data_IF_467700114173
#
_entry.id   IF_467700114173
#
_cell.length_a   1.000
_cell.length_b   1.000
_cell.length_c   1.000
_cell.angle_alpha   90.00
_cell.angle_beta   90.00
_cell.angle_gamma   90.00
#
_symmetry.space_group_name_H-M   'P 1'
#
loop_
_entity.id
_entity.type
_entity.pdbx_description
1 polymer ?
#
# COMPACT_ATOMS: atom_id res chain seq x y z
N UNK A 1 29.15 -48.67 -70.00
CA UNK A 1 28.15 -49.49 -69.19
C UNK A 1 28.48 -48.87 -67.83
N UNK A 2 28.38 -48.00 -66.78
CA UNK A 2 29.34 -48.18 -65.72
C UNK A 2 28.70 -47.05 -64.76
N UNK A 3 27.86 -47.57 -63.96
CA UNK A 3 26.51 -46.59 -62.88
C UNK A 3 27.46 -46.22 -61.77
N UNK A 4 27.85 -44.86 -61.72
CA UNK A 4 28.90 -44.17 -60.78
C UNK A 4 27.50 -43.93 -59.53
N UNK A 5 27.17 -45.00 -58.15
CA UNK A 5 26.83 -44.30 -57.39
C UNK A 5 27.29 -43.06 -56.19
N UNK A 6 26.89 -42.21 -55.94
CA UNK A 6 26.90 -41.17 -55.52
C UNK A 6 26.52 -41.43 -53.84
N UNK A 7 26.82 -41.74 -53.10
CA UNK A 7 26.31 -41.76 -51.80
C UNK A 7 26.27 -39.94 -51.17
N UNK A 8 24.98 -39.60 -50.57
CA UNK A 8 24.71 -38.91 -49.86
C UNK A 8 24.67 -39.04 -48.60
N UNK A 9 25.89 -38.33 -47.51
CA UNK A 9 25.80 -38.37 -45.85
C UNK A 9 25.41 -37.85 -45.82
N UNK A 10 24.16 -37.30 -45.33
CA UNK A 10 23.24 -36.09 -44.47
C UNK A 10 23.71 -36.46 -42.82
N UNK A 11 24.63 -34.88 -42.88
CA UNK A 11 24.50 -35.19 -41.27
C UNK A 11 23.70 -33.74 -40.63
N UNK A 12 23.16 -34.54 -39.45
CA UNK A 12 22.17 -34.07 -38.93
C UNK A 12 22.77 -33.45 -37.79
N UNK A 13 22.64 -32.11 -37.74
CA UNK A 13 23.35 -31.24 -36.74
C UNK A 13 21.90 -31.42 -35.79
N UNK A 14 22.24 -31.88 -34.78
CA UNK A 14 21.03 -31.74 -33.72
C UNK A 14 21.28 -30.50 -33.06
N UNK A 15 20.63 -29.35 -33.20
CA UNK A 15 20.40 -28.23 -32.34
C UNK A 15 20.10 -28.39 -30.90
N UNK A 16 21.10 -28.89 -29.54
CA UNK A 16 20.81 -28.69 -28.70
C UNK A 16 20.41 -27.57 -28.15
N UNK A 17 18.50 -27.09 -27.75
CA UNK A 17 17.96 -26.22 -27.28
C UNK A 17 18.43 -26.16 -25.97
N UNK A 18 19.05 -24.90 -25.42
CA UNK A 18 19.35 -24.81 -24.32
C UNK A 18 17.78 -23.47 -23.96
N UNK A 19 17.09 -24.57 -23.04
CA UNK A 19 15.83 -24.45 -22.19
C UNK A 19 16.43 -23.44 -21.43
N UNK A 20 16.67 -21.94 -21.56
CA UNK A 20 16.77 -20.93 -20.34
C UNK A 20 15.54 -20.88 -19.84
N UNK A 21 14.69 -22.19 -18.49
CA UNK A 21 13.53 -21.29 -17.88
C UNK A 21 13.93 -19.73 -17.64
N UNK A 22 12.75 -19.05 -17.35
CA UNK A 22 13.14 -18.21 -16.55
C UNK A 22 13.03 -18.33 -15.33
N UNK A 23 14.54 -18.42 -14.76
CA UNK A 23 14.79 -18.69 -13.10
C UNK A 23 13.55 -17.80 -12.30
N UNK A 24 12.88 -18.96 -11.29
CA UNK A 24 11.71 -18.35 -10.95
C UNK A 24 12.59 -17.28 -9.94
N UNK A 25 12.00 -16.37 -9.85
CA UNK A 25 12.63 -15.12 -8.97
C UNK A 25 12.15 -15.69 -7.72
N UNK A 26 12.93 -16.28 -6.95
CA UNK A 26 12.48 -16.47 -5.39
C UNK A 26 11.36 -16.07 -5.11
N UNK A 27 10.05 -16.24 -4.84
CA UNK A 27 8.67 -14.18 -4.50
C UNK A 27 9.29 -14.69 -2.57
N UNK A 28 9.80 -12.97 -2.71
CA UNK A 28 10.10 -13.11 -1.62
C UNK A 28 8.99 -13.14 -0.50
N UNK A 29 9.30 -13.52 0.68
CA UNK A 29 8.13 -14.01 1.90
C UNK A 29 7.35 -12.89 2.52
N UNK A 30 6.36 -12.95 2.88
CA UNK A 30 6.26 -12.18 3.91
C UNK A 30 6.23 -12.09 5.04
N UNK A 31 5.75 -11.17 6.01
CA UNK A 31 6.09 -10.62 7.43
C UNK A 31 5.74 -12.63 8.35
N UNK A 32 4.61 -13.22 8.25
CA UNK A 32 4.42 -14.41 8.71
C UNK A 32 5.20 -15.60 8.57
N UNK A 33 5.21 -15.80 6.97
CA UNK A 33 6.12 -16.77 6.40
C UNK A 33 7.63 -16.64 6.95
N UNK A 34 8.28 -15.69 7.65
CA UNK A 34 9.26 -15.64 8.69
C UNK A 34 8.98 -15.30 10.06
N UNK A 35 8.13 -15.85 10.41
CA UNK A 35 7.82 -16.46 12.46
C UNK A 35 7.47 -14.32 12.55
N UNK A 36 7.50 -13.55 11.90
CA UNK A 36 6.97 -12.09 12.19
C UNK A 36 5.52 -12.18 12.19
N UNK A 37 4.84 -12.19 12.95
CA UNK A 37 3.14 -12.36 13.27
C UNK A 37 3.33 -11.26 14.32
N UNK A 38 3.19 -9.66 14.47
CA UNK A 38 2.19 -9.05 15.17
C UNK A 38 0.80 -9.09 15.63
N UNK A 39 0.64 -8.77 17.30
CA UNK A 39 -0.44 -8.94 17.76
C UNK A 39 -1.28 -9.95 18.08
N UNK A 40 -2.54 -10.51 18.26
CA UNK A 40 -3.14 -11.90 18.89
C UNK A 40 -4.55 -12.11 17.83
N UNK A 41 -4.79 -10.86 17.17
CA UNK A 41 -5.85 -11.42 16.35
C UNK A 41 -5.29 -12.28 14.94
N UNK A 42 -6.34 -13.30 14.34
CA UNK A 42 -6.43 -14.03 13.23
C UNK A 42 -6.24 -12.87 12.11
N UNK A 43 -5.38 -13.55 11.17
CA UNK A 43 -5.91 -12.31 9.83
C UNK A 43 -7.31 -12.86 9.10
N UNK A 44 -7.09 -12.16 8.18
CA UNK A 44 -8.18 -12.79 7.27
C UNK A 44 -7.61 -13.50 5.81
N UNK A 45 -8.42 -14.53 5.15
CA UNK A 45 -8.17 -15.44 4.18
C UNK A 45 -6.38 -15.03 3.55
N UNK A 46 -6.59 -13.61 2.94
CA UNK A 46 -5.83 -12.75 1.97
C UNK A 46 -4.80 -12.07 2.79
N UNK A 47 -5.20 -11.43 4.26
CA UNK A 47 -4.06 -10.97 4.77
C UNK A 47 -3.80 -9.31 4.58
N UNK A 48 -5.12 -8.72 3.99
CA UNK A 48 -4.88 -7.68 2.87
C UNK A 48 -6.20 -7.17 3.03
N UNK A 49 -5.88 -5.93 2.60
CA UNK A 49 -7.12 -4.71 3.32
C UNK A 49 -8.42 -5.23 2.45
N UNK A 50 -8.32 -6.22 1.21
CA UNK A 50 -9.21 -6.65 0.15
C UNK A 50 -10.08 -7.70 1.34
N UNK A 51 -9.40 -7.96 2.08
CA UNK A 51 -10.42 -9.09 3.16
C UNK A 51 -11.57 -8.29 4.16
N UNK A 52 -11.37 -6.70 3.80
CA UNK A 52 -12.96 -6.05 3.98
C UNK A 52 -13.73 -6.42 3.27
N UNK A 53 -15.00 -6.79 3.25
CA UNK A 53 -16.19 -7.04 1.83
C UNK A 53 -16.40 -5.45 1.16
N UNK A 54 -16.02 -5.88 0.34
CA UNK A 54 -16.56 -4.35 -1.31
C UNK A 54 -15.04 -3.94 -1.19
N UNK A 55 -13.94 -4.22 -0.83
CA UNK A 55 -12.61 -3.28 -1.04
C UNK A 55 -12.32 -3.78 -2.31
N UNK A 56 -12.29 -2.93 -2.97
CA UNK A 56 -11.16 -3.49 -4.21
C UNK A 56 -9.82 -2.90 -4.50
N UNK A 57 -8.53 -3.20 -5.23
CA UNK A 57 -7.58 -2.32 -5.15
C UNK A 57 -6.96 -2.60 -6.47
N UNK A 58 -6.64 -1.49 -7.57
CA UNK A 58 -6.14 -1.76 -8.58
C UNK A 58 -4.42 -0.66 -8.63
N UNK A 59 -3.38 -1.42 -9.38
CA UNK A 59 -2.00 -0.82 -9.18
C UNK A 59 -1.02 -0.90 -10.54
N UNK A 60 -1.09 0.31 -10.99
CA UNK A 60 0.16 0.30 -12.18
C UNK A 60 1.37 1.00 -11.70
N UNK A 61 2.19 -0.05 -12.21
CA UNK A 61 3.54 0.10 -11.87
C UNK A 61 4.12 0.98 -13.28
N UNK A 62 4.98 2.23 -12.98
CA UNK A 62 5.39 2.64 -14.31
C UNK A 62 6.86 2.68 -13.95
N UNK A 63 7.83 2.30 -14.91
CA UNK A 63 8.98 1.67 -15.47
C UNK A 63 9.36 2.90 -16.62
N UNK A 64 10.11 3.38 -16.52
CA UNK A 64 10.21 4.12 -17.82
C UNK A 64 11.95 4.36 -17.89
N UNK A 65 12.54 3.65 -18.83
CA UNK A 65 14.06 3.76 -18.89
C UNK A 65 14.85 3.43 -17.80
N UNK A 66 15.90 4.61 -17.83
CA UNK A 66 16.52 4.84 -16.10
C UNK A 66 15.91 5.72 -15.42
N UNK A 67 15.55 6.38 -15.39
CA UNK A 67 14.94 7.39 -14.66
C UNK A 67 13.53 7.13 -14.21
N UNK A 68 12.91 6.74 -14.39
CA UNK A 68 11.44 6.29 -13.86
C UNK A 68 10.96 5.70 -13.16
N UNK A 69 11.01 4.93 -11.91
CA UNK A 69 10.41 3.85 -10.95
C UNK A 69 9.66 4.82 -10.26
N UNK A 70 8.23 4.53 -10.25
CA UNK A 70 6.95 5.06 -9.41
C UNK A 70 5.57 4.54 -10.12
N UNK A 71 4.45 4.92 -9.79
CA UNK A 71 3.34 4.37 -10.35
C UNK A 71 1.90 4.73 -9.55
N UNK A 72 0.66 4.14 -9.53
CA UNK A 72 -0.18 4.78 -8.85
C UNK A 72 -1.14 3.77 -8.39
N UNK A 73 -1.75 3.37 -6.88
CA UNK A 73 -2.14 2.36 -6.28
C UNK A 73 -3.69 3.39 -6.12
N UNK A 74 -4.72 2.48 -6.71
CA UNK A 74 -6.43 2.89 -6.39
C UNK A 74 -6.84 1.86 -5.46
N UNK A 75 -7.63 2.51 -4.38
CA UNK A 75 -8.36 1.77 -3.45
C UNK A 75 -9.97 2.21 -3.87
N UNK A 76 -10.71 1.47 -4.21
CA UNK A 76 -12.14 1.61 -3.82
C UNK A 76 -12.98 1.33 -2.68
N UNK A 77 -13.80 1.72 -2.39
CA UNK A 77 -14.50 1.69 -0.83
C UNK A 77 -15.54 0.25 -1.53
N UNK A 78 -15.95 0.60 -2.35
CA UNK A 78 -16.74 -0.47 -3.32
C UNK A 78 -17.16 -0.63 -4.96
N UNK A 79 -17.53 -1.15 -5.26
CA UNK A 79 -17.54 -1.36 -7.35
C UNK A 79 -18.53 -0.60 -7.88
N UNK A 80 -19.63 0.39 -6.75
CA UNK A 80 -20.57 0.73 -7.49
C UNK A 80 -19.52 2.47 -7.32
N UNK A 81 -20.66 3.65 -7.87
CA UNK A 81 -20.96 4.86 -8.40
C UNK A 81 -20.87 5.21 -6.41
N UNK A 82 -19.29 5.41 -6.44
CA UNK A 82 -19.09 6.38 -5.31
C UNK A 82 -19.37 7.60 -4.69
N UNK A 83 -19.56 8.35 -6.06
CA UNK A 83 -20.12 9.77 -5.45
C UNK A 83 -21.61 9.70 -5.12
N UNK A 84 -22.42 8.69 -6.06
CA UNK A 84 -23.78 8.68 -5.68
C UNK A 84 -23.87 7.87 -3.77
N UNK A 85 -23.14 7.37 -3.33
CA UNK A 85 -23.46 6.13 -2.89
C UNK A 85 -21.87 6.06 -2.15
N UNK A 86 -21.80 7.17 -1.20
CA UNK A 86 -20.86 7.53 -0.30
C UNK A 86 -20.54 6.78 1.17
N UNK A 87 -19.26 6.80 1.41
CA UNK A 87 -18.93 5.78 2.86
C UNK A 87 -18.63 6.78 3.32
N UNK A 88 -18.58 6.70 5.13
CA UNK A 88 -18.21 7.28 6.50
C UNK A 88 -16.41 6.94 5.98
N UNK A 89 -16.02 8.19 6.16
CA UNK A 89 -14.70 8.62 6.28
C UNK A 89 -14.21 9.34 7.74
N UNK A 90 -12.83 9.53 7.61
CA UNK A 90 -12.06 10.41 8.38
C UNK A 90 -10.84 9.95 7.93
N UNK A 91 -10.07 11.70 7.93
CA UNK A 91 -8.30 11.30 7.82
C UNK A 91 -7.74 12.10 9.23
N UNK A 92 -6.84 11.07 9.56
CA UNK A 92 -5.83 11.86 10.56
C UNK A 92 -4.31 12.13 9.78
N UNK A 93 -3.88 13.42 10.46
CA UNK A 93 -2.84 13.84 10.31
C UNK A 93 -1.86 13.56 11.51
N UNK A 94 -0.47 12.39 10.97
CA UNK A 94 0.09 12.17 11.84
C UNK A 94 1.22 13.68 11.64
N UNK A 95 1.84 13.33 10.43
CA UNK A 95 2.63 14.75 10.35
C UNK A 95 2.48 15.13 9.26
N UNK A 96 2.53 16.66 9.00
CA UNK A 96 2.03 17.69 7.57
C UNK A 96 2.68 18.13 6.34
N UNK A 97 4.16 17.85 6.65
CA UNK A 97 4.84 17.93 5.50
C UNK A 97 4.66 16.82 4.13
N UNK A 98 3.15 17.12 3.12
CA UNK A 98 3.00 16.30 2.18
C UNK A 98 2.12 16.96 1.48
N UNK A 99 1.40 15.83 0.86
CA UNK A 99 -0.15 16.50 -0.03
C UNK A 99 -1.13 15.19 0.24
N UNK A 100 -2.07 15.63 1.06
CA UNK A 100 -3.80 14.73 0.92
C UNK A 100 -4.59 15.55 0.29
N UNK A 101 -4.30 15.63 -1.08
CA UNK A 101 -6.09 16.43 -1.35
C UNK A 101 -7.54 15.61 -0.98
N UNK A 102 -8.12 16.44 -1.34
CA UNK A 102 -10.07 16.00 -0.53
C UNK A 102 -9.22 16.56 1.09
N UNK A 103 -8.41 16.63 2.08
CA UNK A 103 -8.91 15.98 3.14
C UNK A 103 -9.83 17.00 4.07
N UNK A 104 -9.95 18.20 3.63
CA UNK A 104 -10.69 19.27 4.23
C UNK A 104 -12.36 19.08 4.49
N UNK A 105 -12.91 18.16 3.13
CA UNK A 105 -14.10 18.18 2.77
C UNK A 105 -14.21 16.63 3.44
N UNK A 106 -13.33 16.04 3.48
CA UNK A 106 -13.12 14.11 3.86
C UNK A 106 -14.10 14.82 5.53
N UNK A 107 -12.79 15.52 6.34
CA UNK A 107 -12.96 15.84 7.80
C UNK A 107 -14.43 16.40 8.26
N UNK A 108 -14.64 17.00 7.15
CA UNK A 108 -15.75 18.16 7.40
C UNK A 108 -17.25 17.77 7.10
N UNK A 109 -17.06 16.84 6.03
CA UNK A 109 -18.33 16.49 6.00
C UNK A 109 -18.13 14.62 6.59
N UNK A 110 -17.25 14.11 6.97
CA UNK A 110 -16.91 12.35 7.48
C UNK A 110 -17.40 11.71 6.13
N UNK A 111 -17.16 11.78 4.66
CA UNK A 111 -17.47 11.04 4.28
C UNK A 111 -16.40 11.01 3.04
N UNK A 112 -16.46 9.99 2.34
CA UNK A 112 -15.44 9.74 0.81
C UNK A 112 -16.52 9.35 -0.30
N UNK A 113 -16.59 10.64 -1.27
CA UNK A 113 -17.25 10.36 -2.81
C UNK A 113 -17.02 9.63 -3.78
N UNK A 114 -14.99 9.73 -3.61
CA UNK A 114 -14.41 9.25 -4.27
C UNK A 114 -13.44 8.49 -4.47
N UNK A 115 -12.85 7.07 -5.16
CA UNK A 115 -11.96 6.33 -5.50
C UNK A 115 -10.82 6.90 -3.87
N UNK A 116 -9.53 6.37 -3.47
CA UNK A 116 -8.46 7.04 -2.79
C UNK A 116 -7.48 6.54 -4.16
N UNK A 117 -6.90 7.56 -4.46
CA UNK A 117 -5.42 7.14 -5.12
C UNK A 117 -4.18 7.53 -4.10
N UNK A 118 -3.05 6.76 -4.47
CA UNK A 118 -1.86 6.77 -4.00
C UNK A 118 -0.72 6.97 -5.47
N UNK A 119 0.03 8.20 -5.59
CA UNK A 119 1.00 8.01 -6.17
C UNK A 119 2.21 8.75 -5.34
N UNK A 120 3.17 9.66 -6.59
CA UNK A 120 4.30 10.27 -6.35
C UNK A 120 3.83 11.55 -6.15
N UNK A 121 5.07 12.66 -5.64
CA UNK A 121 4.17 13.82 -4.63
C UNK A 121 4.20 14.97 -5.73
N UNK A 122 5.12 14.83 -6.88
CA UNK A 122 4.23 15.98 -7.82
C UNK A 122 3.53 15.31 -8.73
N UNK A 123 3.24 14.46 -8.78
CA UNK A 123 2.35 13.07 -9.38
C UNK A 123 0.46 13.94 -8.96
N UNK A 124 0.55 14.00 -7.97
CA UNK A 124 -1.00 14.28 -7.21
C UNK A 124 -1.75 15.15 -8.30
N UNK A 125 -1.38 16.17 -8.67
CA UNK A 125 -2.50 16.73 -9.48
C UNK A 125 -2.99 16.35 -10.71
N UNK A 126 -2.22 15.51 -11.13
CA UNK A 126 -2.73 14.84 -12.33
C UNK A 126 -3.23 13.37 -12.17
N UNK A 127 -2.88 12.85 -10.98
CA UNK A 127 -3.59 11.73 -11.00
C UNK A 127 -4.89 12.13 -10.32
N UNK A 128 -5.43 13.20 -9.59
CA UNK A 128 -6.63 13.89 -9.48
C UNK A 128 -7.60 14.63 -10.89
N UNK A 129 -6.88 14.95 -11.28
CA UNK A 129 -7.67 15.62 -12.65
C UNK A 129 -8.13 14.76 -13.88
N UNK A 130 -7.25 13.41 -13.65
CA UNK A 130 -7.44 12.32 -14.08
C UNK A 130 -8.56 10.84 -13.49
N UNK A 131 -8.75 11.31 -12.61
CA UNK A 131 -9.66 10.61 -11.41
C UNK A 131 -11.23 11.55 -12.02
N UNK A 132 -11.32 12.98 -11.57
CA UNK A 132 -12.44 13.58 -11.94
C UNK A 132 -12.87 12.82 -13.37
N UNK A 133 -12.06 13.06 -14.42
CA UNK A 133 -12.31 12.66 -15.66
C UNK A 133 -13.10 11.27 -15.71
N UNK A 134 -12.59 10.49 -14.98
CA UNK A 134 -12.99 8.53 -15.17
C UNK A 134 -13.91 9.21 -14.29
N UNK A 135 -14.69 9.68 -13.03
CA UNK A 135 -15.64 9.66 -12.42
C UNK A 135 -17.07 10.64 -13.16
N UNK A 136 -16.63 11.60 -13.73
CA UNK A 136 -17.56 12.16 -14.24
C UNK A 136 -18.17 11.51 -15.94
N UNK A 137 -17.51 10.79 -16.44
CA UNK A 137 -17.66 9.49 -16.92
C UNK A 137 -18.40 8.21 -16.91
N UNK A 138 -18.84 8.56 -15.24
CA UNK A 138 -19.77 7.25 -14.67
C UNK A 138 -20.96 7.51 -14.88
N UNK A 139 -22.02 6.48 -15.01
CA UNK A 139 -23.22 6.82 -15.15
C UNK A 139 -24.23 7.37 -14.36
N UNK A 140 -25.05 8.38 -14.17
CA UNK A 140 -25.45 9.41 -13.05
C UNK A 140 -25.16 10.50 -12.68
N UNK A 141 -23.67 10.68 -13.66
CA UNK A 141 -22.67 11.61 -13.37
C UNK A 141 -23.25 12.78 -14.14
N UNK A 142 -24.29 13.47 -14.88
CA UNK A 142 -24.29 14.54 -15.86
C UNK A 142 -24.53 14.97 -15.08
N UNK A 143 -25.02 15.97 -14.10
CA UNK A 143 -25.60 16.78 -13.24
C UNK A 143 -24.52 17.45 -12.60
N UNK A 144 -23.38 16.22 -12.66
CA UNK A 144 -22.26 17.05 -11.20
C UNK A 144 -21.97 18.21 -11.69
N UNK A 145 -21.43 18.74 -10.98
CA UNK A 145 -20.83 20.08 -11.26
C UNK A 145 -19.27 20.28 -10.10
N UNK A 146 -19.09 19.63 -9.17
CA UNK A 146 -18.02 19.63 -8.22
C UNK A 146 -17.72 18.32 -7.69
N UNK A 147 -16.43 17.81 -7.57
CA UNK A 147 -15.94 16.17 -7.33
C UNK A 147 -14.81 16.63 -6.07
N UNK A 148 -14.87 16.40 -5.25
CA UNK A 148 -13.68 15.80 -4.18
C UNK A 148 -13.12 15.04 -4.18
N UNK A 149 -11.71 14.58 -5.43
CA UNK A 149 -10.36 14.15 -5.08
C UNK A 149 -9.99 13.75 -4.36
N UNK A 150 -9.70 12.32 -3.66
CA UNK A 150 -8.67 12.63 -2.50
C UNK A 150 -7.30 11.48 -3.13
N UNK A 151 -6.18 11.81 -2.77
CA UNK A 151 -5.39 11.64 -3.74
C UNK A 151 -4.49 11.87 -2.51
N UNK A 152 -3.60 10.82 -2.45
CA UNK A 152 -2.21 10.53 -0.97
C UNK A 152 -0.96 10.69 -1.79
N UNK A 153 0.34 10.73 -1.51
CA UNK A 153 1.46 10.55 -2.23
C UNK A 153 2.70 10.14 -1.21
N UNK A 154 3.44 9.80 -1.42
CA UNK A 154 5.16 9.88 -0.91
C UNK A 154 6.27 10.51 -2.11
N UNK A 155 7.26 11.19 -1.80
CA UNK A 155 7.82 11.63 -2.30
C UNK A 155 9.59 10.08 -2.81
N UNK A 156 8.60 9.68 -4.14
CA UNK A 156 9.84 8.98 -4.46
C UNK A 156 11.03 9.20 -5.40
N UNK A 157 11.40 10.76 -5.84
CA UNK A 157 12.09 11.63 -6.37
C UNK A 157 13.37 11.74 -6.21
N UNK A 158 13.92 10.78 -5.15
CA UNK A 158 15.74 10.84 -4.61
C UNK A 158 16.24 10.41 -5.76
N UNK A 159 16.51 8.74 -5.37
CA UNK A 159 17.33 8.33 -6.53
C UNK A 159 16.74 6.86 -7.18
N UNK A 160 15.37 6.60 -7.47
CA UNK A 160 14.83 6.14 -8.20
C UNK A 160 13.88 6.56 -8.97
N UNK A 161 12.76 7.77 -8.83
CA UNK A 161 12.57 8.26 -9.99
C UNK A 161 13.04 9.22 -10.07
N UNK A 162 13.82 10.14 -10.22
CA UNK A 162 14.84 11.09 -10.79
C UNK A 162 14.24 12.24 -11.85
N UNK A 163 13.53 11.39 -12.67
CA UNK A 163 12.63 12.39 -13.72
C UNK A 163 11.52 12.81 -12.82
N UNK A 164 10.57 12.71 -11.83
CA UNK A 164 9.92 13.24 -10.99
C UNK A 164 9.42 14.26 -11.40
N UNK A 165 9.82 15.72 -11.99
CA UNK A 165 9.65 16.66 -12.22
C UNK A 165 8.79 16.77 -13.50
N UNK A 166 9.10 15.67 -14.11
CA UNK A 166 8.48 15.55 -15.38
C UNK A 166 6.96 15.17 -15.03
N UNK A 167 5.79 14.50 -13.81
CA UNK A 167 5.22 14.10 -13.52
C UNK A 167 5.02 12.82 -13.98
N UNK A 168 5.66 12.02 -14.23
CA UNK A 168 5.34 10.63 -14.88
C UNK A 168 4.44 9.80 -14.94
N UNK A 169 3.13 10.38 -15.15
CA UNK A 169 1.96 9.31 -14.69
C UNK A 169 1.35 9.98 -16.00
N UNK A 170 0.12 9.08 -16.63
CA UNK A 170 -0.87 9.66 -17.49
C UNK A 170 -1.77 9.35 -16.77
N UNK A 171 -2.70 10.04 -17.71
CA UNK A 171 -4.20 9.71 -17.36
C UNK A 171 -4.72 8.49 -17.60
N UNK A 172 -3.97 7.89 -18.38
CA UNK A 172 -4.65 6.30 -18.74
C UNK A 172 -3.75 5.53 -18.04
N UNK A 173 -2.95 5.30 -17.36
CA UNK A 173 -2.41 4.66 -16.44
C UNK A 173 -3.29 4.71 -14.87
N UNK A 174 -3.91 6.19 -14.90
CA UNK A 174 -4.71 6.44 -13.71
C UNK A 174 -6.19 5.44 -13.91
N UNK A 175 -6.60 5.92 -15.38
CA UNK A 175 -8.02 5.61 -15.67
C UNK A 175 -7.42 3.51 -15.36
N UNK A 176 -6.50 2.77 -15.95
CA UNK A 176 -6.01 1.75 -15.84
C UNK A 176 -6.10 1.17 -14.32
N UNK A 177 -5.48 2.17 -13.33
CA UNK A 177 -5.41 1.45 -11.77
C UNK A 177 -6.72 1.46 -11.36
N UNK A 178 -8.00 2.47 -11.56
CA UNK A 178 -9.05 2.68 -11.43
C UNK A 178 -10.02 1.11 -11.83
N UNK A 179 -9.55 1.13 -13.68
CA UNK A 179 -10.78 -0.04 -14.06
C UNK A 179 -10.23 -1.26 -13.97
N UNK A 180 -9.11 -1.46 -13.53
CA UNK A 180 -8.19 -3.11 -12.90
C UNK A 180 -8.49 -2.92 -11.41
N UNK A 181 -9.21 -2.45 -10.96
CA UNK A 181 -9.04 -2.34 -9.25
C UNK A 181 -10.02 -4.14 -9.42
N UNK A 182 -9.90 -4.73 -8.23
CA UNK A 182 -10.43 -5.73 -7.72
C UNK A 182 -10.32 -6.71 -6.84
N UNK A 183 -11.47 -7.41 -6.25
CA UNK A 183 -11.14 -8.03 -4.90
C UNK A 183 -10.27 -9.12 -5.09
N UNK A 184 -9.43 -9.75 -3.91
CA UNK A 184 -8.57 -10.86 -4.23
C UNK A 184 -7.34 -10.52 -3.62
N UNK A 185 -6.07 -11.36 -3.85
CA UNK A 185 -4.53 -10.96 -3.80
C UNK A 185 -4.06 -9.59 -3.82
N UNK A 186 -3.58 -8.70 -3.33
CA UNK A 186 -3.02 -7.51 -3.38
C UNK A 186 -1.71 -7.54 -3.39
N UNK A 187 -1.02 -7.05 -4.74
CA UNK A 187 0.55 -7.13 -5.08
C UNK A 187 1.30 -6.07 -3.77
N UNK A 188 2.42 -6.53 -3.37
CA UNK A 188 3.11 -5.61 -2.32
C UNK A 188 4.71 -5.47 -2.82
N UNK A 189 5.06 -5.02 -2.24
CA UNK A 189 6.36 -4.44 -2.01
C UNK A 189 6.52 -3.07 -3.51
N UNK A 190 7.42 -3.29 -4.67
CA UNK A 190 8.07 -2.48 -5.36
C UNK A 190 6.90 -2.05 -6.43
N UNK A 191 5.62 -2.26 -6.14
CA UNK A 191 4.71 -1.98 -7.26
C UNK A 191 3.77 -0.80 -6.64
N UNK A 192 2.68 -0.31 -8.02
CA UNK A 192 2.32 0.60 -8.22
C UNK A 192 2.44 2.15 -7.13
N UNK A 193 1.91 2.43 -6.67
CA UNK A 193 2.83 3.72 -6.04
C UNK A 193 3.75 3.89 -5.21
N UNK A 194 4.06 2.26 -4.87
CA UNK A 194 5.55 2.03 -4.02
C UNK A 194 6.60 1.56 -4.81
N UNK A 195 6.48 1.74 -6.27
CA UNK A 195 7.63 1.12 -7.13
C UNK A 195 8.94 2.13 -7.15
N UNK A 196 8.88 3.66 -6.38
CA UNK A 196 9.91 4.14 -6.24
C UNK A 196 10.65 4.64 -4.68
N UNK A 197 10.06 3.99 -3.80
CA UNK A 197 9.83 4.42 -2.33
C UNK A 197 10.92 3.92 -1.73
N UNK A 198 10.96 4.15 -0.67
CA UNK A 198 12.19 3.77 0.26
C UNK A 198 11.97 3.82 1.72
N UNK A 199 12.30 2.75 2.49
CA UNK A 199 11.38 3.07 3.77
C UNK A 199 12.69 2.46 4.61
N UNK A 200 13.47 3.00 6.22
CA UNK A 200 14.37 2.90 6.83
C UNK A 200 15.21 2.21 5.90
N UNK A 201 15.78 3.16 4.92
CA UNK A 201 17.05 2.89 4.39
C UNK A 201 17.22 1.61 3.64
N UNK A 202 16.30 1.36 2.59
CA UNK A 202 15.65 -0.34 2.10
C UNK A 202 15.07 0.27 1.26
N UNK A 203 14.89 -0.40 0.35
CA UNK A 203 13.23 -0.48 -0.38
C UNK A 203 12.29 -0.68 0.52
N UNK A 204 11.21 -0.14 0.43
CA UNK A 204 10.20 0.39 0.24
C UNK A 204 9.11 0.12 -0.94
N UNK A 205 7.63 0.17 -0.48
CA UNK A 205 7.25 -0.08 -0.90
C UNK A 205 5.42 -0.40 -0.72
N UNK A 206 4.44 -0.81 -1.58
CA UNK A 206 3.28 -1.32 -1.04
C UNK A 206 3.17 -2.80 0.12
N UNK A 207 2.55 -2.25 1.59
CA UNK A 207 2.41 -3.45 1.94
C UNK A 207 0.94 -3.13 2.62
N UNK A 208 0.40 -4.65 2.94
CA UNK A 208 -1.29 -4.85 3.25
C UNK A 208 -1.02 -5.63 4.44
N UNK A 209 -2.34 -6.19 5.06
CA UNK A 209 -2.10 -6.90 6.40
C UNK A 209 -3.89 -6.99 6.84
N UNK A 210 -4.46 -7.94 7.36
CA UNK A 210 -5.83 -7.65 8.13
C UNK A 210 -5.93 -8.26 9.05
N UNK A 211 -6.90 -8.17 10.14
CA UNK A 211 -7.37 -8.69 11.02
C UNK A 211 -8.68 -8.84 11.60
N UNK A 212 -9.08 -10.28 11.71
CA UNK A 212 -10.79 -10.68 11.90
C UNK A 212 -10.95 -10.58 13.74
N UNK A 213 -11.58 -9.52 13.84
CA UNK A 213 -12.06 -10.01 14.96
C UNK A 213 -13.11 -10.61 15.55
N UNK A 214 -13.00 -11.37 16.73
CA UNK A 214 -13.74 -12.52 17.21
C UNK A 214 -14.95 -12.41 17.23
N UNK A 215 -16.25 -13.01 17.05
CA UNK A 215 -17.23 -13.45 16.72
C UNK A 215 -18.01 -12.77 18.17
N UNK A 216 -17.52 -13.11 18.94
CA UNK A 216 -17.74 -13.12 20.39
C UNK A 216 -18.16 -11.19 20.55
N UNK A 217 -17.49 -10.55 20.07
CA UNK A 217 -17.30 -8.81 19.93
C UNK A 217 -17.97 -7.99 18.59
N UNK A 218 -18.16 -9.33 17.51
CA UNK A 218 -18.34 -8.78 16.55
C UNK A 218 -17.73 -9.11 15.58
N UNK A 219 -18.31 -9.95 13.94
CA UNK A 219 -17.82 -10.26 13.02
C UNK A 219 -16.95 -9.61 12.43
N UNK A 220 -16.37 -8.51 12.74
CA UNK A 220 -15.94 -7.21 11.82
C UNK A 220 -14.35 -7.68 11.63
N UNK A 221 -13.77 -7.30 9.88
CA UNK A 221 -12.74 -7.54 9.73
C UNK A 221 -12.07 -5.38 9.84
N UNK A 222 -10.98 -5.58 10.22
CA UNK A 222 -9.91 -3.99 10.04
C UNK A 222 -9.08 -5.05 9.04
N UNK A 223 -8.55 -4.21 7.56
CA UNK A 223 -7.83 -4.23 6.56
C UNK A 223 -6.78 -2.87 6.58
N UNK A 224 -5.72 -3.08 6.01
CA UNK A 224 -4.88 -2.01 5.94
C UNK A 224 -3.72 -1.85 4.86
N UNK A 225 -3.71 -1.31 4.33
CA UNK A 225 -2.44 -0.84 3.12
C UNK A 225 -2.04 0.23 2.78
N UNK A 226 -0.53 0.52 2.80
CA UNK A 226 0.51 1.27 3.36
C UNK A 226 1.18 1.51 2.04
N UNK A 227 1.83 2.87 1.55
CA UNK A 227 2.55 3.10 0.71
C UNK A 227 4.00 3.56 1.67
N UNK A 228 4.85 2.72 1.64
CA UNK A 228 6.02 3.18 3.00
C UNK A 228 6.84 4.15 2.12
N UNK A 229 7.37 5.02 2.55
CA UNK A 229 8.54 6.23 1.97
C UNK A 229 9.03 6.52 3.29
N UNK A 230 9.88 6.30 4.59
CA UNK A 230 9.95 7.51 5.62
C UNK A 230 11.03 6.49 6.46
N UNK A 231 11.75 6.96 7.34
CA UNK A 231 13.44 6.88 7.76
C UNK A 231 12.53 6.44 9.30
N UNK A 232 13.76 6.68 10.06
CA UNK A 232 13.89 5.76 11.54
C UNK A 232 14.83 4.56 11.51
N UNK A 233 14.55 3.99 12.98
CA UNK A 233 15.44 3.21 13.46
C UNK A 233 14.71 1.98 13.13
N UNK A 234 14.50 0.68 12.39
CA UNK A 234 13.55 -1.04 11.94
C UNK A 234 13.82 -1.18 13.75
N UNK A 235 12.39 -1.75 14.16
CA UNK A 235 12.36 -2.54 15.08
C UNK A 235 11.38 -3.51 14.97
N UNK A 236 11.59 -4.75 14.65
CA UNK A 236 10.45 -5.93 14.49
C UNK A 236 10.26 -6.58 15.64
N UNK A 237 8.89 -6.81 15.78
CA UNK A 237 8.45 -6.85 17.24
C UNK A 237 9.28 -6.33 18.54
N UNK A 238 9.80 -5.42 18.38
CA UNK A 238 10.46 -4.79 19.37
C UNK A 238 12.14 -4.96 18.90
N UNK A 239 12.17 -5.88 18.45
CA UNK A 239 13.62 -6.43 17.92
C UNK A 239 14.24 -5.17 17.26
N UNK A 240 15.59 -4.95 17.86
CA UNK A 240 16.33 -3.53 16.86
C UNK A 240 17.15 -4.18 15.68
N UNK A 241 16.61 -4.46 14.63
CA UNK A 241 16.49 -5.13 13.52
C UNK A 241 17.17 -3.82 12.86
N UNK A 242 17.05 -2.86 12.67
CA UNK A 242 17.37 -1.75 12.26
C UNK A 242 19.10 -1.05 12.63
N UNK A 243 19.24 -1.36 13.88
CA UNK A 243 20.66 -0.68 14.78
C UNK A 243 21.34 -2.12 14.06
N UNK A 244 21.05 -3.51 14.36
CA UNK A 244 21.81 -4.67 13.93
C UNK A 244 22.52 -4.49 12.66
N UNK A 245 21.49 -4.11 11.68
CA UNK A 245 22.02 -4.19 10.29
C UNK A 245 22.82 -2.73 10.02
N UNK A 246 22.77 -1.89 10.80
CA UNK A 246 23.09 -0.42 10.37
C UNK A 246 24.69 -0.64 11.19
N UNK A 247 25.20 -1.45 11.91
CA UNK A 247 26.55 -1.66 12.33
C UNK A 247 27.48 -2.25 10.73
N UNK A 248 27.48 -1.66 9.83
CA UNK A 248 27.71 -1.71 8.36
C UNK A 248 27.60 -0.35 7.53
N UNK A 249 26.86 0.26 8.15
CA UNK A 249 26.18 1.59 7.27
C UNK A 249 27.32 3.25 8.10
N UNK A 250 26.64 2.79 9.10
CA UNK A 250 27.80 3.38 10.05
C UNK A 250 28.95 3.91 9.62
N UNK A 251 29.81 3.09 8.80
CA UNK A 251 31.43 3.39 8.13
C UNK A 251 31.31 3.88 6.79
N UNK A 252 30.31 4.30 6.33
CA UNK A 252 29.86 4.70 5.23
C UNK A 252 29.57 6.85 5.19
N UNK A 253 29.09 7.09 6.11
CA UNK A 253 29.04 8.26 6.50
C UNK A 253 27.86 8.64 5.94
N UNK A 254 26.87 7.92 5.56
CA UNK A 254 25.86 8.17 5.46
C UNK A 254 24.80 8.54 6.40
N UNK A 255 23.60 9.41 6.82
CA UNK A 255 22.74 9.88 7.15
C UNK A 255 21.99 9.45 6.95
N UNK A 256 21.12 8.51 7.94
CA UNK A 256 19.30 8.31 7.92
C UNK A 256 18.98 9.47 7.46
N UNK A 257 18.38 9.17 6.24
CA UNK A 257 17.82 9.51 6.14
C UNK A 257 16.24 9.98 6.77
N UNK A 258 15.78 10.75 7.75
CA UNK A 258 15.00 10.64 8.57
C UNK A 258 13.96 11.35 8.27
N UNK A 259 13.81 12.01 6.85
CA UNK A 259 12.75 12.29 5.88
C UNK A 259 12.27 12.03 5.08
N UNK A 260 10.83 11.56 5.24
CA UNK A 260 9.88 10.64 4.43
C UNK A 260 8.50 10.83 4.37
N UNK A 261 7.77 10.02 4.06
CA UNK A 261 6.12 9.97 4.62
C UNK A 261 5.93 8.48 4.42
N UNK A 262 4.17 8.40 5.00
CA UNK A 262 3.51 7.01 4.80
C UNK A 262 1.99 7.49 4.80
N UNK A 263 1.54 7.13 3.57
CA UNK A 263 0.24 6.43 3.30
C UNK A 263 -0.44 5.66 4.22
N UNK A 264 -1.41 5.79 4.92
CA UNK A 264 -2.29 4.62 5.56
C UNK A 264 -3.31 4.52 5.21
N UNK A 265 -4.48 3.52 4.93
CA UNK A 265 -5.50 3.22 4.33
C UNK A 265 -5.92 2.20 5.28
N UNK A 266 -7.03 2.60 6.09
CA UNK A 266 -7.72 1.64 7.00
C UNK A 266 -9.09 1.66 6.27
N UNK A 267 -9.27 0.17 6.24
CA UNK A 267 -10.80 -0.04 5.66
C UNK A 267 -11.61 -1.36 6.93
N UNK A 268 -12.54 -0.78 7.14
CA UNK A 268 -13.80 -1.79 7.91
C UNK A 268 -14.97 -2.11 7.84
N UNK A 269 -15.51 -3.06 7.58
CA UNK A 269 -16.59 -3.02 7.58
C UNK A 269 -18.08 -3.18 9.34
N UNK A 270 -17.20 -2.72 10.08
CA UNK A 270 -17.67 -2.25 11.25
C UNK A 270 -18.42 -1.12 10.68
N UNK A 271 -19.70 -0.74 10.87
CA UNK A 271 -20.51 0.27 11.13
C UNK A 271 -20.47 1.26 11.71
N UNK A 272 -19.32 1.83 11.31
CA UNK A 272 -18.63 3.29 12.05
C UNK A 272 -19.05 4.59 11.66
N UNK A 273 -19.49 5.43 12.45
CA UNK A 273 -19.56 6.83 11.66
C UNK A 273 -17.78 7.34 11.51
N UNK A 274 -17.62 8.97 11.35
CA UNK A 274 -16.62 9.14 10.88
C UNK A 274 -15.63 9.51 11.90
N UNK A 275 -16.56 10.18 13.21
CA UNK A 275 -16.20 10.33 14.25
C UNK A 275 -15.12 9.25 14.77
N UNK A 276 -15.79 7.96 14.95
CA UNK A 276 -15.47 6.64 15.46
C UNK A 276 -14.28 6.23 14.15
N UNK A 277 -14.33 6.58 13.19
CA UNK A 277 -13.29 6.30 12.24
C UNK A 277 -11.87 7.16 12.50
N UNK A 278 -11.93 8.44 12.73
CA UNK A 278 -10.89 9.31 13.34
C UNK A 278 -10.05 8.44 14.50
N UNK A 279 -10.97 8.28 15.34
CA UNK A 279 -10.50 7.27 16.39
C UNK A 279 -9.66 5.96 15.92
N UNK A 280 -10.17 5.59 14.73
CA UNK A 280 -9.95 4.11 14.61
C UNK A 280 -8.51 4.28 13.85
N UNK A 281 -8.62 5.28 12.94
CA UNK A 281 -7.50 6.15 12.08
C UNK A 281 -6.45 6.96 12.48
N UNK A 282 -6.69 7.29 14.53
CA UNK A 282 -5.69 7.85 15.15
C UNK A 282 -4.80 6.81 15.87
N UNK A 283 -5.54 5.13 15.44
CA UNK A 283 -4.30 4.43 16.16
C UNK A 283 -3.66 3.64 15.39
N UNK A 284 -3.66 3.72 14.08
CA UNK A 284 -2.99 3.42 13.02
C UNK A 284 -1.32 3.92 12.86
N UNK A 285 -1.25 5.31 14.09
CA UNK A 285 -0.18 5.73 13.91
C UNK A 285 1.07 5.13 15.29
N UNK A 286 0.29 4.73 16.38
CA UNK A 286 0.58 3.59 16.75
C UNK A 286 0.96 2.24 16.45
N UNK A 287 0.04 1.60 15.51
CA UNK A 287 1.33 0.57 14.35
C UNK A 287 2.28 0.73 14.24
N UNK A 288 2.48 2.35 12.99
CA UNK A 288 3.74 2.95 12.08
C UNK A 288 4.83 3.22 13.57
N UNK A 289 4.57 3.64 14.85
CA UNK A 289 5.63 3.94 16.15
C UNK A 289 6.11 2.50 16.22
N UNK A 290 5.60 1.59 16.83
CA UNK A 290 6.19 -0.09 16.70
C UNK A 290 7.13 -0.29 15.90
N UNK A 291 6.83 0.04 14.59
CA UNK A 291 7.83 0.14 13.37
C UNK A 291 9.67 0.43 13.98
N UNK A 292 9.27 1.27 14.91
CA UNK A 292 10.40 2.15 14.91
C UNK A 292 10.71 4.14 13.85
N UNK A 293 9.27 4.11 13.36
CA UNK A 293 9.22 5.49 12.86
C UNK A 293 9.23 6.55 13.83
N UNK A 294 9.68 7.94 13.67
CA UNK A 294 9.78 9.05 14.71
C UNK A 294 8.81 10.31 14.42
N UNK A 295 8.30 9.81 12.68
CA UNK A 295 7.45 11.00 12.32
C UNK A 295 8.02 12.33 12.27
N UNK A 296 9.08 12.80 11.17
CA UNK A 296 10.16 13.13 11.63
C UNK A 296 9.68 14.62 10.69
N UNK A 297 10.42 15.99 11.33
CA UNK A 297 9.71 17.36 10.50
C UNK A 297 8.84 17.48 9.28
N UNK A 298 10.12 16.64 8.30
CA UNK A 298 10.18 16.91 7.07
C UNK A 298 9.01 15.57 6.59
N UNK A 299 8.48 14.68 7.08
CA UNK A 299 7.28 13.98 6.74
C UNK A 299 5.98 13.95 6.65
N UNK A 300 5.36 13.22 5.73
CA UNK A 300 3.79 13.48 5.45
C UNK A 300 3.41 12.25 6.11
N UNK A 301 2.49 12.16 7.02
CA UNK A 301 2.21 10.76 7.98
C UNK A 301 0.37 10.85 7.94
N UNK A 302 -0.08 10.15 6.88
CA UNK A 302 -1.62 10.26 6.68
C UNK A 302 -2.53 9.41 6.81
N UNK A 303 -3.45 9.29 7.45
CA UNK A 303 -4.36 7.79 7.79
C UNK A 303 -5.57 8.41 7.50
N UNK A 304 -6.24 7.68 6.13
CA UNK A 304 -7.35 7.54 5.43
C UNK A 304 -8.34 6.20 6.21
N UNK A 305 -8.96 6.43 6.94
CA UNK A 305 -9.91 5.56 7.65
C UNK A 305 -11.54 5.52 6.89
N UNK A 306 -12.23 4.39 6.52
CA UNK A 306 -13.64 4.73 5.87
C UNK A 306 -14.35 2.99 6.38
N UNK A 307 -15.53 2.86 6.35
CA UNK A 307 -16.43 2.06 6.87
C UNK A 307 -17.16 0.97 5.23
N UNK A 308 -17.18 0.08 5.54
CA UNK A 308 -17.65 -0.30 3.95
C UNK A 308 -19.16 -0.77 4.15
N UNK A 309 -19.69 -0.76 5.52
CA UNK A 309 -20.77 -1.42 6.18
C UNK A 309 -21.90 -0.41 5.24
N UNK A 310 -23.03 -1.64 4.95
CA UNK A 310 -23.92 -0.96 3.92
C UNK A 310 -25.04 0.04 4.95
N UNK A 311 -25.32 -0.57 6.53
CA UNK A 311 -25.69 0.44 7.65
C UNK A 311 -25.56 1.93 7.26
N UNK A 312 -24.41 2.29 7.24
CA UNK A 312 -23.87 3.83 7.41
C UNK A 312 -23.29 4.43 6.14
N UNK A 313 -23.81 3.66 5.13
CA UNK A 313 -23.89 4.32 3.65
C UNK A 313 -24.46 5.40 3.14
N UNK A 314 -24.19 6.51 2.55
CA UNK A 314 -24.62 7.60 2.68
C UNK A 314 -25.70 8.01 1.19
N UNK A 315 -26.54 7.71 0.77
CA UNK A 315 -26.90 8.26 -0.67
C UNK A 315 -27.00 9.59 -0.68
N UNK A 316 -26.21 9.99 -1.71
CA UNK A 316 -26.50 11.46 -2.48
C UNK A 316 -27.68 11.93 -2.65
N UNK A 317 -28.17 13.06 -2.00
CA UNK A 317 -29.46 14.18 -2.30
C UNK A 317 -30.43 13.01 -1.43
N UNK A 318 -30.12 12.06 -0.41
CA UNK A 318 -31.36 11.68 -0.10
C UNK A 318 -31.25 13.11 1.32
N UNK A 319 -32.80 13.34 1.05
CA UNK A 319 -33.34 14.21 2.43
C UNK A 319 -33.23 14.22 3.63
N UNK A 320 -33.17 12.46 3.79
CA UNK A 320 -32.51 12.42 5.64
C UNK A 320 -31.80 11.28 5.17
N UNK A 321 -30.70 11.01 6.03
CA UNK A 321 -30.32 9.50 6.24
C UNK A 321 -30.52 9.01 7.45
N UNK A 322 -30.85 8.13 7.90
CA UNK A 322 -30.96 7.02 8.32
C UNK A 322 -29.20 6.04 8.31
N UNK A 323 -28.63 6.21 9.51
CA UNK A 323 -27.44 5.11 10.06
C UNK A 323 -27.77 4.29 11.00
N UNK A 324 -27.57 3.24 11.13
CA UNK A 324 -27.38 2.09 12.03
C UNK A 324 -25.96 1.88 12.43
N UNK A 325 -25.31 2.97 13.40
CA UNK A 325 -23.84 2.63 14.03
C UNK A 325 -23.49 1.99 14.99
N UNK A 326 -22.23 1.15 15.26
CA UNK A 326 -21.90 0.42 16.43
C UNK A 326 -21.99 1.89 17.87
N UNK A 327 -22.72 1.66 18.64
CA UNK A 327 -22.35 2.09 19.79
C UNK A 327 -21.31 2.56 20.53
N UNK A 328 -20.46 3.16 21.11
CA UNK A 328 -19.42 3.21 21.81
C UNK A 328 -19.36 2.00 22.79
N UNK A 329 -18.77 1.16 22.72
CA UNK A 329 -18.61 0.08 23.38
C UNK A 329 -16.95 -0.16 23.95
N UNK A 330 -16.56 -1.15 24.91
CA UNK A 330 -15.75 -2.15 24.52
C UNK A 330 -15.12 -2.20 23.54
N UNK A 331 -16.42 -2.77 22.69
CA UNK A 331 -15.94 -3.71 21.43
C UNK A 331 -15.48 -2.59 20.31
N UNK A 332 -15.29 -1.10 20.60
CA UNK A 332 -14.48 -0.19 20.20
C UNK A 332 -13.05 -0.52 19.92
N UNK A 333 -12.30 -1.20 21.53
CA UNK A 333 -11.47 -1.59 21.85
C UNK A 333 -10.68 -3.03 20.88
N UNK A 334 -11.39 -3.35 20.58
CA UNK A 334 -10.71 -4.60 19.20
C UNK A 334 -10.86 -4.06 18.35
N UNK A 335 -11.47 -3.20 17.80
CA UNK A 335 -11.04 -2.60 16.71
C UNK A 335 -9.66 -1.54 16.53
N UNK A 336 -9.66 -0.65 17.61
CA UNK A 336 -8.63 -0.42 17.83
C UNK A 336 -7.04 -0.84 17.65
N UNK A 337 -7.17 -2.19 18.61
CA UNK A 337 -5.98 -3.52 18.48
C UNK A 337 -5.31 -4.06 17.24
N UNK A 338 -7.02 -4.15 16.50
CA UNK A 338 -6.80 -4.97 15.15
C UNK A 338 -6.06 -3.91 14.26
N UNK A 339 -6.50 -2.65 14.10
CA UNK A 339 -5.37 -1.69 12.89
C UNK A 339 -4.03 -1.20 13.78
N UNK A 340 -4.19 -1.40 14.82
CA UNK A 340 -2.60 -1.18 15.08
C UNK A 340 -1.48 -2.55 15.05
N UNK A 341 -2.35 -3.64 14.64
CA UNK A 341 -1.33 -5.11 14.49
C UNK A 341 -1.60 -4.93 12.66
N UNK A 342 -2.89 -4.74 13.00
CA UNK A 342 -2.83 -4.44 11.11
C UNK A 342 -1.48 -3.46 9.91
N UNK A 343 -1.65 -2.33 10.90
CA UNK A 343 -0.43 -1.24 10.60
C UNK A 343 0.85 -2.05 10.71
N UNK A 344 0.63 -2.13 11.41
CA UNK A 344 2.35 -3.16 11.85
C UNK A 344 2.95 -4.04 10.75
N UNK A 345 2.37 -4.92 10.45
CA UNK A 345 2.39 -6.10 9.86
C UNK A 345 2.46 -5.54 8.14
N UNK A 346 1.44 -4.46 8.22
CA UNK A 346 1.70 -3.80 6.17
C UNK A 346 3.21 -3.57 6.23
N UNK A 347 3.11 -2.70 7.17
CA UNK A 347 4.82 -1.63 7.18
C UNK A 347 5.93 -2.97 7.17
N UNK A 348 6.08 -3.68 8.14
CA UNK A 348 6.63 -5.04 7.43
C UNK A 348 6.46 -5.77 6.22
N UNK A 349 5.36 -5.93 5.94
CA UNK A 349 5.28 -6.54 4.51
C UNK A 349 5.54 -5.97 3.27
N UNK A 350 6.03 -4.70 3.10
CA UNK A 350 5.83 -3.36 2.14
C UNK A 350 7.34 -3.34 2.63
N UNK A 351 8.32 -4.05 3.00
CA UNK A 351 9.50 -4.06 3.18
C UNK A 351 10.11 -5.45 2.38
N UNK A 352 9.85 -6.63 3.36
CA UNK A 352 10.06 -7.80 2.68
C UNK A 352 9.37 -8.07 1.48
N UNK A 353 8.59 -7.74 1.42
CA UNK A 353 7.94 -7.81 -0.16
C UNK A 353 8.93 -7.08 -1.18
N UNK A 354 9.34 -6.33 -1.37
CA UNK A 354 10.23 -5.05 -1.88
C UNK A 354 11.19 -6.01 -2.92
N UNK A 355 11.77 -5.55 -3.41
CA UNK A 355 13.29 -6.03 -4.54
C UNK A 355 14.00 -5.27 -4.54
N UNK A 356 15.24 -5.35 -4.55
CA UNK A 356 16.01 -4.15 -4.96
C UNK A 356 15.89 -3.41 -6.32
N UNK A 357 15.61 -2.49 -6.22
CA UNK A 357 15.64 -1.48 -7.72
C UNK A 357 17.17 -0.23 -8.00
N UNK A 358 17.16 0.26 -9.20
CA UNK A 358 18.19 0.61 -9.53
C UNK A 358 17.43 1.69 -10.71
N UNK A 359 17.86 2.64 -10.76
CA UNK A 359 18.01 4.26 -11.75
C UNK A 359 19.16 4.30 -11.94
N UNK A 360 19.41 5.30 -12.89
CA UNK A 360 20.35 6.52 -12.92
C UNK A 360 20.95 7.20 -11.74
N UNK A 361 19.65 7.15 -10.60
CA UNK A 361 20.05 8.67 -9.23
C UNK A 361 20.70 7.62 -8.48
N UNK A 362 20.85 5.87 -8.78
CA UNK A 362 21.21 5.33 -7.90
C UNK A 362 20.64 4.09 -7.69
N UNK A 363 20.67 3.09 -6.71
CA UNK A 363 20.14 1.88 -6.45
C UNK A 363 19.96 1.64 -4.88
N UNK A 364 18.55 1.26 -4.61
CA UNK A 364 17.76 0.87 -3.09
C UNK A 364 17.84 -0.25 -3.05
N UNK A 365 18.77 -0.92 -1.65
CA UNK A 365 18.68 -2.33 -1.52
C UNK A 365 17.07 -3.01 -1.13
N UNK A 366 16.99 -3.96 -1.57
CA UNK A 366 15.91 -4.70 -0.66
C UNK A 366 16.81 -5.01 0.99
N UNK A 367 15.63 -5.28 2.00
CA UNK A 367 16.43 -5.99 3.19
C UNK A 367 16.81 -7.45 3.05
N UNK A 368 17.93 -7.55 3.52
CA UNK A 368 17.70 -9.17 3.74
C UNK A 368 16.97 -9.93 4.73
N UNK A 369 16.38 -10.95 3.98
CA UNK A 369 15.60 -11.38 4.62
C UNK A 369 16.71 -12.85 5.45
N UNK A 370 17.52 -13.60 5.18
CA UNK A 370 18.37 -14.40 5.99
C UNK A 370 18.73 -13.73 6.76
N UNK A 371 19.39 -12.07 7.14
CA UNK A 371 20.37 -11.24 7.68
C UNK A 371 18.92 -11.13 8.77
N UNK A 372 17.93 -10.89 8.34
CA UNK A 372 16.58 -10.89 9.48
C UNK A 372 16.05 -11.52 10.36
N UNK A 373 15.97 -12.90 9.38
CA UNK A 373 16.17 -13.94 10.14
C UNK A 373 17.23 -14.70 11.40
N UNK A 374 18.12 -14.31 10.72
CA UNK A 374 19.03 -14.40 12.06
C UNK A 374 18.89 -13.59 13.48
N UNK A 375 18.58 -12.38 13.08
CA UNK A 375 18.75 -11.01 14.04
C UNK A 375 17.23 -11.87 14.99
N UNK A 376 16.36 -11.59 14.44
CA UNK A 376 15.03 -12.40 15.12
C UNK A 376 15.20 -13.59 15.97
N UNK A 377 15.74 -14.69 14.90
CA UNK A 377 16.29 -15.97 15.84
C UNK A 377 16.77 -15.20 17.48
N UNK A 378 17.92 -14.62 17.56
CA UNK A 378 18.52 -14.01 19.02
C UNK A 378 17.46 -13.51 20.04
N UNK A 379 16.37 -13.08 19.08
CA UNK A 379 15.52 -12.41 19.94
C UNK A 379 14.40 -12.98 20.66
N UNK A 380 14.77 -14.50 19.97
CA UNK A 380 13.32 -15.33 20.12
C UNK A 380 11.76 -15.47 19.48
N UNK A 381 12.08 -15.15 17.98
CA UNK A 381 11.33 -14.49 17.20
C UNK A 381 11.66 -15.76 16.11
N UNK A 382 10.49 -16.41 15.63
CA UNK A 382 11.03 -17.54 15.03
C UNK A 382 9.50 -18.37 14.64
N UNK A 383 9.85 -18.50 12.83
CA UNK A 383 8.31 -19.24 12.19
C UNK A 383 7.87 -20.23 13.57
N UNK A 384 6.90 -20.04 13.31
CA UNK A 384 5.79 -21.17 14.52
C UNK A 384 6.03 -22.53 13.23
#
# INVERSE_FOLDING_TARGET
MGESRAWLLLVMLAAQAFDVSPGHAQQRPRAREIGVAPGIYATGPLNAITDVPGVLVGQVTVIEADSVRTGITAILPHAGNLFLQRVPAAIVVGNGFGKLLGSTQVNELGELETPILLTCTLCVWKAADAMIEWMLGQPGMDKVRSINAVVGETNDGYELNIAIRSRPITAAQVRQALTSAHTGPVQEGSVGAGTGTRAFDWKGGIGTSSRKIPSTVGPYTVGVLVQTNFGGVLQIMGAPVGQELAHKVAESGSRAHADGSIMMVVATDAPLSDRNLKRLASRALMGLARTGSVASNGSGDYVIAFSTAPDVRRTRDAPRLTTTEMGNTEQLSSLYQAVIEATEEAIYNSLFKATTMSSKGGTVEAISIDKVREILARYGIKPK
#
